data_IF_337726489029
#
_entry.id   IF_337726489029
#
_cell.length_a   1.000
_cell.length_b   1.000
_cell.length_c   1.000
_cell.angle_alpha   90.00
_cell.angle_beta   90.00
_cell.angle_gamma   90.00
#
_symmetry.space_group_name_H-M   'P 1'
#
loop_
_entity.id
_entity.type
_entity.pdbx_description
1 polymer ?
#
# COMPACT_ATOMS: atom_id res chain seq x y z
N UNK A 1 0.21 -9.08 0.04
CA UNK A 1 1.53 -9.58 -0.35
C UNK A 1 2.65 -8.73 0.00
N UNK A 2 3.02 -9.05 1.37
CA UNK A 2 4.41 -8.42 2.29
C UNK A 2 5.57 -9.09 2.06
N UNK A 3 6.80 -8.94 2.19
CA UNK A 3 7.74 -9.25 1.93
C UNK A 3 8.24 -9.63 0.66
N UNK A 4 7.90 -9.30 -0.30
CA UNK A 4 8.43 -9.31 -2.04
C UNK A 4 9.65 -8.58 -2.10
N UNK A 5 10.19 -9.81 -2.68
CA UNK A 5 11.95 -9.47 -2.96
C UNK A 5 12.39 -8.36 -3.50
N UNK A 6 11.20 -7.42 -4.22
CA UNK A 6 11.22 -6.26 -5.05
C UNK A 6 11.46 -5.01 -4.04
N UNK A 7 10.51 -5.39 -2.98
CA UNK A 7 10.55 -4.25 -1.77
C UNK A 7 11.85 -3.76 -1.36
N UNK A 8 12.96 -4.99 -1.37
CA UNK A 8 14.38 -4.63 -0.97
C UNK A 8 14.91 -3.72 -1.46
N UNK A 9 14.48 -3.34 -3.04
CA UNK A 9 15.31 -2.67 -4.23
C UNK A 9 15.04 -1.32 -3.21
N UNK A 10 13.71 -0.65 -2.83
CA UNK A 10 13.03 0.72 -2.87
C UNK A 10 14.18 1.68 -2.85
N UNK A 11 15.48 1.49 -2.22
CA UNK A 11 16.45 2.30 -2.80
C UNK A 11 17.39 2.70 -3.79
N UNK A 12 16.70 1.55 -4.28
CA UNK A 12 17.65 1.27 -6.05
C UNK A 12 17.14 2.13 -6.93
N UNK A 13 16.85 3.59 -7.04
CA UNK A 13 15.69 4.78 -7.68
C UNK A 13 16.03 4.70 -9.07
N UNK A 14 16.83 4.15 -9.99
CA UNK A 14 16.83 3.83 -10.92
C UNK A 14 16.45 2.83 -11.56
N UNK A 15 17.20 1.51 -11.15
CA UNK A 15 16.94 0.11 -11.74
C UNK A 15 15.24 -0.16 -11.12
N UNK A 16 14.64 1.03 -9.98
CA UNK A 16 12.87 0.57 -9.70
C UNK A 16 11.95 1.63 -11.01
N UNK A 17 12.85 2.25 -12.15
CA UNK A 17 12.17 2.83 -13.23
C UNK A 17 11.43 2.00 -14.16
N UNK A 18 12.37 1.22 -14.27
CA UNK A 18 11.28 -0.49 -15.15
C UNK A 18 10.14 -0.58 -14.63
N UNK A 19 9.31 -0.75 -13.58
CA UNK A 19 7.98 -1.32 -12.74
C UNK A 19 7.43 -0.12 -13.59
N UNK A 20 7.33 0.87 -14.14
CA UNK A 20 6.77 1.56 -15.33
C UNK A 20 6.29 1.21 -16.34
N UNK A 21 6.67 -0.03 -16.97
CA UNK A 21 7.14 -0.58 -18.03
C UNK A 21 6.61 -2.14 -17.96
N UNK A 22 7.17 -2.86 -16.78
CA UNK A 22 6.74 -4.47 -16.32
C UNK A 22 6.28 -4.65 -15.31
N UNK A 23 5.62 -3.30 -14.68
CA UNK A 23 5.03 -3.25 -13.08
C UNK A 23 6.36 -4.40 -12.30
N UNK A 24 5.80 -4.72 -10.82
CA UNK A 24 6.63 -5.26 -9.79
C UNK A 24 6.73 -6.28 -10.34
N UNK A 25 6.35 -7.33 -11.17
CA UNK A 25 6.81 -8.44 -11.42
C UNK A 25 8.09 -8.29 -12.06
N UNK A 26 8.02 -7.50 -12.98
CA UNK A 26 9.46 -7.54 -14.04
C UNK A 26 10.41 -7.14 -13.26
N UNK A 27 10.30 -6.38 -12.43
CA UNK A 27 11.47 -5.88 -11.04
C UNK A 27 11.80 -7.40 -10.33
N UNK A 28 10.84 -8.04 -9.90
CA UNK A 28 11.15 -9.47 -9.23
C UNK A 28 11.81 -10.29 -10.20
N UNK A 29 11.33 -10.13 -11.19
CA UNK A 29 12.39 -11.24 -12.39
C UNK A 29 13.39 -10.83 -12.70
N UNK A 30 13.81 -9.85 -12.69
CA UNK A 30 15.17 -9.19 -12.69
C UNK A 30 16.38 -9.28 -11.64
N UNK A 31 15.38 -9.34 -10.87
CA UNK A 31 16.23 -9.55 -8.85
C UNK A 31 16.73 -11.15 -9.27
N UNK A 32 15.88 -11.50 -9.26
CA UNK A 32 16.02 -13.19 -9.51
C UNK A 32 17.16 -14.18 -10.54
N UNK A 33 16.72 -12.75 -11.74
CA UNK A 33 17.67 -13.33 -13.04
C UNK A 33 19.00 -13.52 -12.34
N UNK A 34 19.41 -11.85 -11.95
CA UNK A 34 20.81 -11.41 -11.33
C UNK A 34 21.57 -12.79 -10.52
N UNK A 35 20.32 -12.73 -9.35
CA UNK A 35 20.81 -13.49 -8.28
C UNK A 35 21.25 -14.68 -9.12
N UNK A 36 20.37 -15.79 -9.87
CA UNK A 36 20.39 -16.93 -10.00
C UNK A 36 22.08 -16.80 -11.51
N UNK A 37 22.02 -15.70 -12.33
CA UNK A 37 23.30 -15.90 -12.96
C UNK A 37 24.60 -15.60 -11.67
N UNK A 38 24.44 -14.82 -10.42
CA UNK A 38 25.26 -15.56 -9.50
C UNK A 38 25.95 -16.50 -9.11
N UNK A 39 24.45 -17.07 -8.28
CA UNK A 39 24.81 -18.50 -8.13
C UNK A 39 25.71 -19.60 -9.30
N UNK A 40 25.31 -19.63 -10.31
CA UNK A 40 25.95 -20.37 -11.18
C UNK A 40 27.19 -19.77 -11.67
N UNK A 41 27.81 -18.74 -11.45
CA UNK A 41 29.18 -18.67 -11.06
C UNK A 41 29.82 -19.03 -9.85
N UNK A 42 29.15 -18.82 -8.79
CA UNK A 42 29.57 -19.70 -8.14
C UNK A 42 29.40 -20.84 -8.10
N UNK A 43 28.54 -21.76 -8.48
CA UNK A 43 28.71 -22.85 -8.49
C UNK A 43 29.83 -23.75 -9.34
N UNK A 44 30.11 -22.75 -10.43
CA UNK A 44 31.27 -22.91 -11.55
C UNK A 44 32.50 -22.83 -11.26
N UNK A 45 32.57 -21.88 -9.69
CA UNK A 45 33.74 -21.47 -9.08
C UNK A 45 34.19 -22.77 -8.23
N UNK A 46 33.17 -23.23 -7.45
CA UNK A 46 33.15 -23.72 -6.36
C UNK A 46 33.86 -25.62 -7.11
N UNK A 47 32.94 -25.99 -8.38
CA UNK A 47 33.12 -27.16 -9.07
C UNK A 47 34.97 -26.63 -9.71
N UNK A 48 35.47 -25.75 -9.72
CA UNK A 48 36.85 -25.57 -10.52
C UNK A 48 37.95 -25.50 -9.57
N UNK A 49 37.34 -25.02 -8.40
CA UNK A 49 38.20 -24.92 -7.13
C UNK A 49 39.10 -26.61 -6.77
N UNK A 50 38.61 -27.68 -7.04
CA UNK A 50 38.86 -28.45 -6.41
C UNK A 50 40.57 -29.41 -7.58
N UNK A 51 40.73 -28.30 -7.99
CA UNK A 51 41.81 -29.04 -9.43
C UNK A 51 43.06 -27.88 -9.37
N UNK A 52 42.58 -27.07 -9.13
CA UNK A 52 42.93 -25.69 -9.46
C UNK A 52 43.70 -24.33 -8.74
N UNK A 53 44.82 -23.74 -8.87
CA UNK A 53 45.02 -22.34 -7.87
C UNK A 53 44.03 -21.55 -7.74
N UNK A 54 43.87 -20.61 -6.90
CA UNK A 54 42.34 -19.32 -7.57
C UNK A 54 42.33 -18.57 -8.38
N UNK A 55 43.36 -17.97 -8.55
CA UNK A 55 43.24 -17.12 -9.91
C UNK A 55 43.05 -18.14 -11.12
N UNK A 56 43.55 -19.42 -11.34
CA UNK A 56 43.16 -20.41 -12.91
C UNK A 56 41.59 -20.32 -12.70
N UNK A 57 41.12 -20.73 -11.29
CA UNK A 57 39.61 -20.90 -11.01
C UNK A 57 39.07 -19.54 -11.40
N UNK A 58 38.94 -18.20 -11.27
CA UNK A 58 38.36 -17.29 -11.28
C UNK A 58 38.35 -17.49 -12.90
N UNK A 59 39.26 -17.39 -13.57
CA UNK A 59 39.35 -17.36 -15.20
C UNK A 59 38.55 -18.04 -15.96
N UNK A 60 38.66 -19.51 -15.37
CA UNK A 60 38.14 -20.22 -16.27
C UNK A 60 36.77 -20.21 -15.97
N UNK A 61 36.05 -19.94 -14.48
CA UNK A 61 34.94 -20.12 -14.56
C UNK A 61 34.32 -18.70 -14.89
N UNK A 62 34.73 -17.44 -15.40
CA UNK A 62 34.06 -16.05 -15.71
C UNK A 62 34.02 -16.93 -17.64
N UNK A 63 35.46 -17.62 -17.79
CA UNK A 63 35.10 -17.85 -19.36
C UNK A 63 34.49 -18.64 -19.44
N UNK A 64 33.99 -19.90 -19.14
CA UNK A 64 32.78 -20.90 -18.88
C UNK A 64 31.61 -19.80 -19.12
N UNK A 65 31.73 -19.15 -18.41
CA UNK A 65 30.00 -17.74 -17.95
C UNK A 65 29.67 -17.16 -19.08
N UNK A 66 30.76 -16.59 -19.98
CA UNK A 66 30.95 -15.34 -20.19
C UNK A 66 30.07 -14.52 -21.22
N UNK A 67 28.88 -15.44 -22.02
CA UNK A 67 28.37 -15.39 -22.26
C UNK A 67 26.67 -14.92 -21.55
N UNK A 68 26.90 -15.61 -20.45
CA UNK A 68 25.65 -15.32 -19.36
C UNK A 68 26.02 -14.03 -18.57
N UNK A 69 27.35 -14.15 -18.10
CA UNK A 69 27.70 -12.46 -17.50
C UNK A 69 27.99 -11.07 -18.32
N UNK A 70 27.69 -11.52 -19.97
CA UNK A 70 27.66 -10.25 -20.74
C UNK A 70 26.38 -10.22 -20.95
N UNK A 71 25.26 -11.15 -21.22
CA UNK A 71 24.19 -10.84 -21.58
C UNK A 71 23.27 -10.17 -20.03
N UNK A 72 23.51 -10.39 -19.10
CA UNK A 72 23.29 -9.95 -17.31
C UNK A 72 23.58 -8.19 -17.71
N UNK A 73 25.15 -7.88 -18.24
CA UNK A 73 25.65 -6.82 -17.65
C UNK A 73 24.70 -5.97 -18.71
N UNK A 74 24.50 -6.55 -20.05
CA UNK A 74 23.95 -5.66 -21.32
C UNK A 74 22.18 -5.21 -20.53
N UNK A 75 22.00 -6.51 -20.25
CA UNK A 75 20.46 -6.19 -19.56
C UNK A 75 20.67 -5.01 -18.57
N UNK A 76 21.27 -4.97 -17.34
CA UNK A 76 21.67 -4.67 -16.17
C UNK A 76 21.81 -2.74 -16.85
N UNK A 77 23.12 -2.41 -17.89
CA UNK A 77 23.22 -1.12 -18.46
C UNK A 77 21.78 -1.01 -19.35
N UNK A 78 20.73 -1.20 -19.89
CA UNK A 78 19.90 -1.27 -20.61
C UNK A 78 18.88 -0.73 -19.16
N UNK A 79 18.64 -1.34 -18.20
CA UNK A 79 17.64 -0.91 -17.23
C UNK A 79 18.00 0.25 -16.52
N UNK A 80 19.31 0.24 -16.48
CA UNK A 80 20.14 1.42 -15.23
C UNK A 80 19.78 3.00 -16.13
N UNK A 81 20.16 2.60 -17.49
CA UNK A 81 20.06 3.26 -18.77
C UNK A 81 18.83 4.46 -18.68
N UNK A 82 17.92 3.16 -18.96
CA UNK A 82 16.17 3.80 -19.20
C UNK A 82 15.98 4.26 -17.71
N UNK A 83 16.21 3.68 -16.83
CA UNK A 83 16.44 4.22 -15.02
C UNK A 83 16.16 5.67 -14.71
N UNK A 84 17.79 5.65 -15.44
CA UNK A 84 18.59 7.49 -15.53
C UNK A 84 17.41 7.96 -15.92
N UNK A 85 17.17 7.93 -17.51
CA UNK A 85 16.75 8.83 -18.52
C UNK A 85 15.54 8.42 -17.67
N UNK A 86 14.27 8.11 -17.35
CA UNK A 86 12.82 8.21 -16.74
C UNK A 86 13.06 9.26 -15.10
N UNK A 87 14.04 9.02 -14.70
CA UNK A 87 14.12 9.82 -13.36
C UNK A 87 14.80 11.18 -14.00
N UNK A 88 15.66 11.23 -14.71
CA UNK A 88 16.10 12.59 -15.01
C UNK A 88 14.79 13.22 -15.63
N UNK A 89 13.92 12.92 -16.42
CA UNK A 89 12.71 13.95 -17.29
C UNK A 89 12.24 14.31 -16.39
N UNK A 90 12.56 15.54 -16.65
CA UNK A 90 11.45 16.71 -15.93
C UNK A 90 10.03 17.01 -16.60
N UNK A 91 9.21 16.40 -14.65
CA UNK A 91 8.22 15.90 -15.25
C UNK A 91 7.05 17.67 -14.73
N UNK A 92 6.92 18.15 -15.65
CA UNK A 92 6.09 19.57 -15.21
C UNK A 92 4.89 19.40 -14.89
N UNK A 93 3.98 19.50 -14.02
CA UNK A 93 2.84 19.36 -13.27
C UNK A 93 2.03 20.71 -13.86
N UNK A 94 0.70 19.64 -14.97
CA UNK A 94 -0.09 20.44 -15.22
C UNK A 94 -1.04 20.97 -14.53
N UNK A 95 -1.74 20.21 -13.22
CA UNK A 95 -1.84 20.90 -11.92
C UNK A 95 -1.56 20.61 -10.77
N UNK A 96 -1.78 21.77 -10.15
CA UNK A 96 -1.38 21.32 -8.78
C UNK A 96 -2.44 21.63 -7.89
N UNK A 97 -2.73 20.42 -6.47
CA UNK A 97 -3.50 20.73 -5.44
C UNK A 97 -2.44 20.13 -4.10
N UNK A 98 -3.57 21.22 -3.36
CA UNK A 98 -3.28 21.25 -1.71
C UNK A 98 -3.99 20.26 -1.26
N UNK A 99 -3.62 19.11 -0.61
CA UNK A 99 -4.48 18.20 0.39
C UNK A 99 -3.15 18.09 1.22
N UNK A 100 -4.19 17.70 2.49
CA UNK A 100 -3.74 17.60 3.67
C UNK A 100 -3.99 15.94 4.36
N UNK A 101 -2.98 15.00 4.21
CA UNK A 101 -3.05 13.81 4.55
C UNK A 101 -2.46 13.37 6.04
N UNK A 102 -3.96 13.04 6.94
CA UNK A 102 -4.10 13.08 7.97
C UNK A 102 -3.55 11.71 8.74
N UNK A 103 -2.77 11.13 9.86
CA UNK A 103 -2.09 9.83 10.06
C UNK A 103 -2.26 10.33 12.36
N UNK A 104 -3.22 10.17 12.37
CA UNK A 104 -3.83 10.08 14.02
C UNK A 104 -2.47 9.12 14.94
N UNK A 105 -2.43 7.28 14.17
CA UNK A 105 -1.15 7.44 14.81
C UNK A 105 -2.08 6.39 15.82
N UNK A 106 -3.42 5.95 16.04
CA UNK A 106 -4.22 5.00 16.86
C UNK A 106 -4.09 4.25 16.23
N UNK A 107 -4.08 3.04 17.44
CA UNK A 107 -4.42 1.82 17.46
C UNK A 107 -6.06 1.57 17.31
N UNK A 108 -6.39 1.03 15.92
CA UNK A 108 -8.02 0.95 15.85
C UNK A 108 -8.22 -0.86 16.80
N UNK A 109 -7.25 -1.17 17.16
CA UNK A 109 -7.70 -2.64 17.71
C UNK A 109 -8.08 -2.24 18.87
N UNK A 110 -7.99 -1.39 19.44
CA UNK A 110 -7.71 -1.28 20.99
C UNK A 110 -9.25 -0.90 20.98
N UNK A 111 -10.27 -1.38 22.14
CA UNK A 111 -11.61 -1.04 21.92
C UNK A 111 -11.82 0.61 22.71
N UNK A 112 -12.43 1.16 22.40
CA UNK A 112 -13.07 2.53 23.06
C UNK A 112 -12.54 3.67 22.44
N UNK A 113 -11.37 3.48 21.18
CA UNK A 113 -10.57 4.41 20.66
C UNK A 113 -11.66 5.54 19.58
N UNK A 114 -12.80 5.25 19.50
CA UNK A 114 -13.17 5.40 17.53
C UNK A 114 -13.34 7.01 17.98
N UNK A 115 -14.10 7.27 19.07
CA UNK A 115 -14.50 8.69 19.23
C UNK A 115 -12.90 9.85 19.14
N UNK A 116 -11.73 8.66 19.76
CA UNK A 116 -10.68 9.84 20.06
C UNK A 116 -9.66 9.48 18.57
N UNK A 117 -9.73 8.65 17.95
CA UNK A 117 -9.66 8.30 16.65
C UNK A 117 -10.21 9.74 16.03
N UNK A 118 -11.18 10.10 15.78
CA UNK A 118 -12.22 10.87 14.69
C UNK A 118 -11.56 12.29 15.12
N UNK A 119 -11.48 12.61 16.90
CA UNK A 119 -11.33 14.29 17.61
C UNK A 119 -9.79 14.00 17.40
N UNK A 120 -9.02 13.15 17.13
CA UNK A 120 -7.53 13.38 16.57
C UNK A 120 -7.37 13.98 15.67
N UNK A 121 -8.07 13.38 14.62
CA UNK A 121 -7.69 13.25 13.01
C UNK A 121 -8.74 15.18 12.74
N UNK A 122 -9.79 15.74 13.19
CA UNK A 122 -10.17 16.51 13.46
C UNK A 122 -9.52 17.47 14.09
N UNK A 123 -8.66 17.21 14.74
CA UNK A 123 -7.67 18.45 15.33
C UNK A 123 -6.47 18.60 14.18
N UNK A 124 -5.33 17.57 13.90
CA UNK A 124 -4.76 17.43 12.96
C UNK A 124 -5.33 18.17 11.31
N UNK A 125 -6.38 17.90 11.46
CA UNK A 125 -7.15 18.82 10.14
C UNK A 125 -7.10 20.06 10.11
N UNK A 126 -7.57 20.21 11.21
CA UNK A 126 -7.45 21.85 11.58
C UNK A 126 -6.24 22.27 11.69
N UNK A 127 -5.20 22.01 11.86
CA UNK A 127 -4.03 22.44 12.50
C UNK A 127 -3.25 22.41 10.77
N UNK A 128 -3.44 21.34 10.21
CA UNK A 128 -3.49 21.26 8.41
C UNK A 128 -3.90 22.45 8.03
N UNK A 129 -4.75 23.18 8.25
CA UNK A 129 -5.77 24.00 7.51
C UNK A 129 -5.17 25.33 7.63
N UNK A 130 -4.79 25.68 9.02
CA UNK A 130 -4.42 26.50 9.53
C UNK A 130 -2.91 27.00 9.24
N UNK A 131 -2.07 25.69 9.20
CA UNK A 131 -0.82 25.75 8.40
C UNK A 131 -0.83 26.45 6.63
N UNK A 132 -1.36 25.52 6.07
CA UNK A 132 -2.04 26.37 4.63
C UNK A 132 -2.27 27.38 4.75
N UNK A 133 -3.19 27.81 5.38
CA UNK A 133 -3.32 29.20 5.74
C UNK A 133 -2.37 30.14 5.99
N UNK A 134 -1.72 29.76 7.02
CA UNK A 134 -0.42 30.82 7.08
C UNK A 134 0.37 31.18 5.77
N UNK A 135 0.46 29.82 4.65
CA UNK A 135 1.36 30.04 3.50
C UNK A 135 0.37 30.82 2.09
N UNK A 136 -0.65 31.05 2.82
CA UNK A 136 -1.24 31.88 1.91
C UNK A 136 -2.05 30.84 1.19
N UNK A 137 -2.21 29.60 1.15
CA UNK A 137 -2.74 28.41 0.43
C UNK A 137 -3.78 27.90 0.81
N UNK A 138 -5.00 27.51 0.11
CA UNK A 138 -6.47 26.45 0.36
C UNK A 138 -6.19 25.19 -0.02
N UNK A 139 -6.65 24.35 1.12
CA UNK A 139 -6.48 22.94 0.91
C UNK A 139 -8.09 22.61 -0.23
N UNK A 140 -7.42 21.42 -1.08
CA UNK A 140 -8.10 20.84 -1.99
C UNK A 140 -9.35 19.85 -1.78
N UNK A 141 -8.26 19.14 -0.55
CA UNK A 141 -8.71 18.03 -0.32
C UNK A 141 -8.25 17.36 0.88
N UNK A 142 -9.07 16.51 1.84
CA UNK A 142 -8.27 16.13 3.47
C UNK A 142 -8.68 14.93 3.22
N UNK A 143 -7.45 13.68 3.66
CA UNK A 143 -7.72 12.52 3.47
C UNK A 143 -7.25 12.00 4.51
N UNK A 144 -8.05 11.13 5.24
CA UNK A 144 -8.01 10.68 6.36
C UNK A 144 -7.78 9.30 6.30
N UNK A 145 -6.41 8.52 7.41
CA UNK A 145 -6.48 6.93 7.48
C UNK A 145 -7.52 6.05 7.24
N UNK A 146 -6.91 4.82 6.70
CA UNK A 146 -7.44 3.50 6.57
C UNK A 146 -7.99 3.39 7.97
N UNK A 147 -9.21 2.61 8.24
CA UNK A 147 -10.24 2.33 9.15
C UNK A 147 -10.16 3.34 10.41
N UNK A 148 -10.51 4.74 10.03
CA UNK A 148 -10.63 5.83 11.14
C UNK A 148 -11.79 5.67 11.40
N UNK A 149 -13.18 5.57 10.85
CA UNK A 149 -14.25 5.05 11.35
C UNK A 149 -14.58 3.59 11.09
N UNK A 150 -15.08 2.90 12.46
CA UNK A 150 -15.58 1.68 12.45
C UNK A 150 -16.95 1.66 12.33
N UNK A 151 -17.71 2.26 12.01
CA UNK A 151 -19.27 2.22 12.01
C UNK A 151 -19.65 1.96 10.77
N UNK A 152 -20.03 0.87 10.17
CA UNK A 152 -20.02 0.82 8.50
C UNK A 152 -20.98 2.20 7.56
N UNK A 153 -20.74 2.19 6.53
CA UNK A 153 -21.58 3.70 6.17
C UNK A 153 -22.92 2.52 5.00
N UNK A 154 -23.58 2.81 4.51
CA UNK A 154 -24.06 4.41 4.38
C UNK A 154 -25.23 4.38 6.02
N UNK A 155 -25.33 3.03 6.94
CA UNK A 155 -26.15 3.46 7.98
C UNK A 155 -25.90 4.02 9.12
N UNK A 156 -24.51 4.42 9.35
CA UNK A 156 -24.01 5.51 10.41
C UNK A 156 -24.16 6.63 10.12
N UNK A 157 -24.19 6.95 9.00
CA UNK A 157 -24.43 8.65 8.88
C UNK A 157 -24.66 8.94 9.89
N UNK A 158 -26.41 8.42 10.80
CA UNK A 158 -27.02 9.08 11.17
C UNK A 158 -26.62 9.70 12.64
N UNK A 159 -25.38 8.17 12.78
CA UNK A 159 -24.66 8.04 14.30
C UNK A 159 -23.74 9.58 14.16
N UNK A 160 -22.83 9.54 13.11
CA UNK A 160 -21.85 10.48 12.76
C UNK A 160 -22.38 11.62 13.10
N UNK A 161 -23.62 12.18 13.18
CA UNK A 161 -24.25 13.41 12.91
C UNK A 161 -24.60 13.90 14.79
N UNK A 162 -23.71 12.71 15.36
CA UNK A 162 -23.95 13.31 16.98
C UNK A 162 -23.03 12.91 17.58
N UNK A 163 -22.26 12.41 16.76
CA UNK A 163 -20.72 11.78 17.55
C UNK A 163 -19.39 11.90 16.65
N UNK A 164 -17.90 12.66 17.74
CA UNK A 164 -18.09 12.81 18.65
C UNK A 164 -19.08 13.92 19.63
N UNK A 165 -19.32 13.59 20.38
CA UNK A 165 -20.47 14.44 21.45
C UNK A 165 -19.68 16.19 21.15
N UNK A 166 -18.84 16.36 21.26
CA UNK A 166 -18.05 17.70 21.53
C UNK A 166 -18.16 18.17 20.09
N UNK A 167 -17.51 17.31 19.09
CA UNK A 167 -17.18 17.92 17.61
C UNK A 167 -18.54 16.76 16.48
N UNK A 168 -19.11 16.84 16.39
CA UNK A 168 -20.25 15.50 15.83
C UNK A 168 -19.41 15.51 13.97
N UNK A 169 -18.95 14.54 13.64
CA UNK A 169 -18.03 14.72 12.51
C UNK A 169 -18.75 14.98 10.99
N UNK A 170 -19.84 14.97 10.70
CA UNK A 170 -20.57 16.00 9.71
C UNK A 170 -20.72 17.54 9.82
N UNK A 171 -21.21 17.47 11.17
CA UNK A 171 -20.65 19.25 10.68
C UNK A 171 -19.29 19.71 11.05
N UNK A 172 -18.45 18.79 11.22
CA UNK A 172 -16.78 18.94 11.21
C UNK A 172 -16.50 18.77 9.89
N UNK A 173 -17.18 17.99 9.21
CA UNK A 173 -16.80 17.86 7.77
C UNK A 173 -17.50 19.17 7.27
N UNK A 174 -18.69 19.76 7.08
CA UNK A 174 -18.93 20.60 6.68
C UNK A 174 -18.65 22.28 7.04
N UNK A 175 -18.11 22.37 8.36
CA UNK A 175 -17.21 23.48 9.16
C UNK A 175 -15.90 23.31 8.53
N UNK A 176 -15.44 22.62 8.30
CA UNK A 176 -14.26 22.73 7.36
C UNK A 176 -14.06 23.34 6.24
N UNK A 177 -15.10 23.07 5.23
CA UNK A 177 -15.19 23.56 3.76
C UNK A 177 -14.42 22.85 2.79
N UNK A 178 -14.19 21.27 3.04
CA UNK A 178 -12.79 21.07 2.23
C UNK A 178 -13.66 19.29 1.88
N UNK A 179 -13.52 19.02 0.45
CA UNK A 179 -13.92 17.47 0.68
C UNK A 179 -13.13 16.82 1.47
N UNK A 180 -13.58 15.73 1.39
CA UNK A 180 -12.51 14.48 2.61
C UNK A 180 -13.49 13.44 1.75
N UNK A 181 -12.08 12.12 2.04
CA UNK A 181 -11.80 10.98 1.83
C UNK A 181 -11.58 10.17 3.05
N UNK A 182 -12.34 9.95 3.94
CA UNK A 182 -11.86 9.21 5.02
C UNK A 182 -12.76 7.08 5.00
N UNK A 183 -11.11 6.81 5.54
CA UNK A 183 -11.37 5.34 5.59
C UNK A 183 -12.35 5.09 6.60
N UNK A 184 -13.36 3.73 6.11
CA UNK A 184 -14.63 3.48 7.09
C UNK A 184 -14.77 2.05 6.47
N UNK A 185 -15.73 1.80 7.07
CA UNK A 185 -16.82 0.24 6.02
C UNK A 185 -17.65 0.73 5.74
N UNK A 186 -17.50 -0.52 4.70
CA UNK A 186 -19.11 -0.09 3.55
C UNK A 186 -19.94 -1.34 4.49
N UNK A 187 -21.24 -1.66 4.63
CA UNK A 187 -21.83 -2.52 4.07
C UNK A 187 -22.26 -2.89 2.97
N UNK A 188 -21.83 -4.11 2.61
CA UNK A 188 -21.99 -4.42 1.38
C UNK A 188 -23.67 -5.45 1.46
N UNK A 189 -23.82 -6.25 2.36
CA UNK A 189 -25.04 -7.22 2.93
C UNK A 189 -25.26 -6.96 4.40
N UNK A 190 -26.60 -6.36 4.56
CA UNK A 190 -26.78 -5.92 6.39
C UNK A 190 -27.37 -7.47 6.56
N UNK A 191 -28.16 -8.04 5.91
CA UNK A 191 -28.28 -9.39 6.37
C UNK A 191 -27.55 -10.43 6.98
N UNK A 192 -26.56 -10.45 6.09
CA UNK A 192 -25.31 -11.31 6.02
C UNK A 192 -24.11 -10.53 6.93
N UNK A 193 -24.62 -9.49 7.18
CA UNK A 193 -23.15 -8.55 8.07
C UNK A 193 -21.82 -8.43 6.97
N UNK A 194 -22.27 -8.69 6.35
CA UNK A 194 -21.12 -8.16 5.30
C UNK A 194 -20.54 -6.67 4.79
N UNK A 195 -18.95 -6.56 5.21
CA UNK A 195 -18.68 -5.26 4.88
C UNK A 195 -17.36 -5.59 3.96
N UNK A 196 -17.03 -4.09 3.66
CA UNK A 196 -15.51 -4.04 3.10
C UNK A 196 -15.01 -3.27 3.73
N UNK A 197 -13.76 -3.23 3.79
CA UNK A 197 -12.90 -1.78 4.02
C UNK A 197 -12.61 -0.88 2.63
N UNK A 198 -13.11 0.38 3.10
CA UNK A 198 -13.52 1.03 2.19
C UNK A 198 -13.25 2.63 2.25
N UNK A 199 -12.90 3.58 1.18
CA UNK A 199 -13.06 5.08 1.48
C UNK A 199 -14.54 5.40 1.28
N UNK A 200 -14.75 6.29 1.48
CA UNK A 200 -15.72 7.46 1.61
C UNK A 200 -15.64 8.26 1.79
N UNK A 201 -16.25 9.37 0.21
CA UNK A 201 -15.80 10.27 -0.03
C UNK A 201 -16.59 11.03 -0.03
N UNK A 202 -16.61 12.20 0.79
CA UNK A 202 -17.70 13.89 1.10
C UNK A 202 -17.57 14.87 0.17
N UNK A 203 -18.37 15.59 -0.18
CA UNK A 203 -18.06 16.85 -0.46
C UNK A 203 -18.02 18.24 0.57
N UNK A 204 -17.72 19.10 0.35
CA UNK A 204 -17.41 20.05 1.41
C UNK A 204 -18.82 20.81 2.29
N UNK A 205 -20.12 20.09 1.68
CA UNK A 205 -20.84 20.21 2.22
C UNK A 205 -21.62 19.12 3.07
N UNK A 206 -20.30 18.09 3.35
CA UNK A 206 -20.42 16.71 4.05
C UNK A 206 -21.43 15.86 3.66
N UNK A 207 -21.68 16.06 2.01
CA UNK A 207 -22.74 15.09 1.36
C UNK A 207 -21.54 13.86 0.85
N UNK A 208 -22.08 12.23 0.82
CA UNK A 208 -21.77 11.61 0.03
C UNK A 208 -21.35 11.56 -1.34
N UNK A 209 -20.55 11.60 -1.90
CA UNK A 209 -20.02 11.59 -3.27
C UNK A 209 -19.72 10.01 -4.17
N UNK A 210 -19.17 9.46 -2.90
CA UNK A 210 -19.38 8.12 -3.71
C UNK A 210 -18.70 6.96 -2.84
N UNK A 211 -18.03 5.69 -2.80
CA UNK A 211 -17.25 4.61 -2.29
C UNK A 211 -16.61 4.05 -2.92
N UNK A 212 -14.91 3.58 -2.39
CA UNK A 212 -14.52 2.74 -3.37
C UNK A 212 -13.75 1.74 -1.81
N UNK A 213 -14.17 0.54 -2.79
CA UNK A 213 -14.08 -0.86 -1.67
C UNK A 213 -12.66 -1.28 -1.84
N UNK A 214 -12.08 -1.57 -1.16
CA UNK A 214 -10.19 -2.35 -1.01
C UNK A 214 -11.29 -3.84 -1.99
N UNK A 215 -9.87 -3.88 -3.40
CA UNK A 215 -9.92 -5.09 -4.37
C UNK A 215 -9.30 -5.96 -3.80
N UNK A 216 -8.17 -5.57 -3.31
CA UNK A 216 -6.91 -6.99 -3.19
C UNK A 216 -6.75 -6.97 -1.38
N UNK A 217 -7.90 -7.87 -1.17
CA UNK A 217 -8.01 -8.05 0.15
C UNK A 217 -6.51 -8.89 1.06
N UNK A 218 -6.47 -8.37 2.30
CA UNK A 218 -5.06 -9.54 2.69
C UNK A 218 -5.59 -11.04 3.22
N UNK A 219 -4.65 -11.93 2.85
CA UNK A 219 -5.12 -13.56 3.50
C UNK A 219 -4.67 -13.11 4.67
N UNK A 220 -5.42 -14.13 4.85
CA UNK A 220 -5.46 -14.69 6.82
C UNK A 220 -6.06 -13.09 7.46
N UNK A 221 -6.21 -12.14 7.15
CA UNK A 221 -6.03 -10.80 7.88
C UNK A 221 -7.56 -10.26 7.41
N UNK A 222 -8.12 -9.50 6.82
CA UNK A 222 -9.17 -9.55 5.64
C UNK A 222 -10.05 -10.47 5.03
N UNK A 223 -9.53 -11.48 4.61
CA UNK A 223 -10.30 -12.62 4.31
C UNK A 223 -9.40 -14.13 4.21
N UNK A 224 -10.13 -15.15 4.50
CA UNK A 224 -8.98 -16.83 4.86
C UNK A 224 -9.35 -17.68 3.14
N UNK A 225 -8.61 -17.30 2.67
CA UNK A 225 -8.66 -18.54 1.30
C UNK A 225 -9.81 -19.88 1.48
N UNK A 226 -10.09 -19.89 0.61
CA UNK A 226 -10.88 -21.18 0.65
C UNK A 226 -12.61 -21.83 1.88
N UNK A 227 -12.77 -20.22 2.15
CA UNK A 227 -13.60 -20.58 3.06
C UNK A 227 -15.70 -20.58 2.54
N UNK A 228 -15.32 -20.61 0.98
CA UNK A 228 -16.17 -21.41 -0.08
C UNK A 228 -16.54 -22.61 0.16
N UNK A 229 -15.63 -23.13 0.79
CA UNK A 229 -16.08 -25.17 1.22
C UNK A 229 -16.12 -25.20 2.20
N UNK A 230 -17.61 -25.47 2.51
CA UNK A 230 -17.70 -25.78 3.89
C UNK A 230 -17.19 -26.73 5.21
N UNK A 231 -16.22 -27.55 4.57
CA UNK A 231 -15.24 -28.22 5.04
C UNK A 231 -14.02 -27.18 5.81
N UNK A 232 -13.59 -26.21 5.00
CA UNK A 232 -12.48 -25.55 5.52
C UNK A 232 -13.11 -24.53 6.23
N UNK A 233 -14.63 -24.02 6.23
CA UNK A 233 -15.41 -23.43 7.53
C UNK A 233 -15.49 -24.17 8.86
N UNK A 234 -16.01 -25.44 8.68
CA UNK A 234 -16.07 -25.86 9.95
C UNK A 234 -14.54 -26.61 10.74
N UNK A 235 -13.72 -26.41 9.69
CA UNK A 235 -12.19 -26.64 10.41
C UNK A 235 -11.67 -25.29 11.20
N UNK A 236 -11.87 -24.31 10.21
CA UNK A 236 -11.29 -22.94 11.27
C UNK A 236 -12.37 -22.51 12.53
N UNK A 237 -13.71 -22.94 12.61
CA UNK A 237 -14.45 -23.00 13.30
C UNK A 237 -14.01 -23.62 14.48
N UNK A 238 -13.93 -24.89 14.15
CA UNK A 238 -12.94 -25.70 15.31
C UNK A 238 -11.76 -25.45 16.00
N UNK A 239 -10.78 -24.73 15.33
CA UNK A 239 -9.49 -24.63 15.62
C UNK A 239 -9.05 -23.36 16.25
N UNK A 240 -10.11 -22.06 15.51
CA UNK A 240 -9.56 -20.99 15.73
C UNK A 240 -11.23 -20.12 16.75
N UNK A 241 -12.44 -21.05 16.56
CA UNK A 241 -13.53 -19.72 17.15
C UNK A 241 -13.91 -18.69 16.05
N UNK A 242 -13.42 -19.21 14.57
CA UNK A 242 -13.40 -17.83 13.76
C UNK A 242 -15.35 -17.59 13.05
N UNK A 243 -15.71 -16.57 13.98
CA UNK A 243 -16.71 -16.11 13.48
C UNK A 243 -16.46 -15.58 12.28
N UNK A 244 -17.29 -16.09 10.80
CA UNK A 244 -16.82 -15.26 9.53
C UNK A 244 -17.30 -13.58 9.87
N UNK A 245 -16.72 -13.31 10.03
CA UNK A 245 -17.31 -11.27 9.60
C UNK A 245 -16.69 -10.66 8.35
N UNK A 246 -16.19 -10.58 7.59
CA UNK A 246 -15.03 -9.83 6.80
C UNK A 246 -15.07 -10.42 5.51
N UNK A 247 -15.75 -10.52 4.35
CA UNK A 247 -15.64 -11.14 2.98
C UNK A 247 -15.18 -9.76 2.40
#
# INVERSE_FOLDING_TARGET
PWGTIHMSFYKAKYFCQIVDITGVRGLTFLISYFSSVISVIILSFIKNSCHNSITTTIKKSLFENKNLIFSSLSIFILVESYGIFQYSKERIPTKTMNTILIQQNIDSWKPNQDEKAILDSQKLTEDGINELKKQEKRPHLVVWSESVLQIPFPQSIRIYKTIPKTSPLINFIRDSNVPMIIGAPLTIDFDERKFSNSAVVFDKDANIQGYYSKIHLVPFAEYIPFTEYEFVRNLLDTLVGFSSGWE
#
